data_IF_547468792706
#
_entry.id   IF_547468792706
#
_cell.length_a   1.000
_cell.length_b   1.000
_cell.length_c   1.000
_cell.angle_alpha   90.00
_cell.angle_beta   90.00
_cell.angle_gamma   90.00
#
_symmetry.space_group_name_H-M   'P 1'
#
loop_
_entity.id
_entity.type
_entity.pdbx_description
1 polymer ?
#
# COMPACT_ATOMS: atom_id res chain seq x y z
N UNK A 1 10.18 15.63 1.90
CA UNK A 1 9.17 14.73 1.59
C UNK A 1 8.31 15.28 3.02
N UNK A 2 9.03 14.92 4.31
CA UNK A 2 7.93 15.33 5.85
C UNK A 2 7.35 16.49 5.72
N UNK A 3 7.55 17.69 4.53
CA UNK A 3 6.83 19.23 4.81
C UNK A 3 5.74 18.79 3.89
N UNK A 4 6.32 18.19 2.98
CA UNK A 4 4.78 17.70 1.36
C UNK A 4 3.81 16.88 2.48
N UNK A 5 4.08 16.18 3.31
CA UNK A 5 3.14 15.30 3.88
C UNK A 5 2.55 16.20 4.79
N UNK A 6 3.58 16.34 5.87
CA UNK A 6 2.56 17.67 7.09
C UNK A 6 1.68 18.40 6.07
N UNK A 7 2.45 19.46 5.07
CA UNK A 7 1.66 20.23 4.77
C UNK A 7 0.20 19.80 4.09
N UNK A 8 0.01 18.37 3.52
CA UNK A 8 -1.30 17.55 3.12
C UNK A 8 -2.46 18.21 4.60
N UNK A 9 -1.97 17.72 5.52
CA UNK A 9 -2.88 17.73 6.45
C UNK A 9 -3.17 19.28 7.17
N UNK A 10 -2.86 20.33 6.50
CA UNK A 10 -2.96 21.46 6.86
C UNK A 10 -4.28 22.09 6.66
N UNK A 11 -5.31 21.58 5.50
CA UNK A 11 -6.30 21.83 5.53
C UNK A 11 -6.94 20.90 6.46
N UNK A 12 -6.93 19.86 7.61
CA UNK A 12 -7.35 18.80 8.01
C UNK A 12 -6.87 17.64 7.55
N UNK A 13 -7.88 17.04 8.23
CA UNK A 13 -7.67 14.60 7.57
C UNK A 13 -9.17 14.67 7.10
N UNK A 14 -9.11 13.52 6.04
CA UNK A 14 -10.52 12.85 5.51
C UNK A 14 -10.33 11.98 5.14
N UNK A 15 -11.10 11.52 5.56
CA UNK A 15 -12.04 9.54 5.57
C UNK A 15 -12.82 9.29 4.49
N UNK A 16 -12.70 9.11 3.45
CA UNK A 16 -13.80 8.57 1.99
C UNK A 16 -15.08 8.12 2.89
N UNK A 17 -16.05 8.23 2.82
CA UNK A 17 -17.77 7.85 2.97
C UNK A 17 -17.64 6.59 2.47
N UNK A 18 -18.13 5.55 2.95
CA UNK A 18 -18.17 4.22 2.71
C UNK A 18 -16.89 3.02 2.71
N UNK A 19 -15.67 3.99 3.23
CA UNK A 19 -14.37 3.55 3.52
C UNK A 19 -13.45 3.71 1.98
N UNK A 20 -12.42 3.05 2.16
CA UNK A 20 -11.30 3.05 1.44
C UNK A 20 -11.90 2.34 0.05
N UNK A 21 -12.87 1.55 0.14
CA UNK A 21 -13.40 0.46 -1.37
C UNK A 21 -14.00 1.54 -2.02
N UNK A 22 -14.62 2.99 -1.69
CA UNK A 22 -14.90 3.90 -2.20
C UNK A 22 -13.84 4.50 -3.87
N UNK A 23 -12.58 4.45 -3.54
CA UNK A 23 -12.02 4.52 -3.96
C UNK A 23 -11.58 3.87 -5.51
N UNK A 24 -11.76 2.84 -5.48
CA UNK A 24 -11.60 1.95 -6.92
C UNK A 24 -12.80 2.51 -7.29
N UNK A 25 -14.28 2.21 -6.94
CA UNK A 25 -15.63 2.43 -7.27
C UNK A 25 -15.83 3.36 -7.76
N UNK A 26 -15.33 4.60 -7.66
CA UNK A 26 -14.97 5.82 -8.33
C UNK A 26 -14.23 6.14 -9.43
N UNK A 27 -13.21 5.20 -9.39
CA UNK A 27 -12.21 5.23 -10.58
C UNK A 27 -12.90 4.40 -11.93
N UNK A 28 -13.10 3.04 -11.42
CA UNK A 28 -13.54 2.15 -12.51
C UNK A 28 -14.60 2.31 -12.96
N UNK A 29 -15.60 3.07 -12.96
CA UNK A 29 -16.52 3.52 -13.99
C UNK A 29 -16.05 4.91 -14.78
N UNK A 30 -15.08 5.69 -14.18
CA UNK A 30 -14.44 6.22 -15.47
C UNK A 30 -13.72 5.99 -16.49
N UNK A 31 -13.07 4.76 -16.26
CA UNK A 31 -11.90 3.81 -17.08
C UNK A 31 -13.22 3.01 -17.78
N UNK A 32 -13.95 2.74 -17.50
CA UNK A 32 -15.06 1.86 -18.10
C UNK A 32 -15.77 2.91 -18.99
N UNK A 33 -16.19 4.09 -18.67
CA UNK A 33 -16.96 5.24 -19.86
C UNK A 33 -15.67 5.73 -20.68
N UNK A 34 -14.50 5.70 -20.49
CA UNK A 34 -13.17 5.44 -21.48
C UNK A 34 -13.11 4.43 -22.35
N UNK A 35 -13.88 3.46 -22.37
CA UNK A 35 -13.46 2.07 -23.29
C UNK A 35 -12.28 1.23 -22.79
N UNK A 36 -12.40 1.59 -21.34
CA UNK A 36 -11.03 0.28 -20.66
C UNK A 36 -11.70 -0.35 -20.33
N UNK A 37 -11.04 -1.29 -19.41
CA UNK A 37 -11.51 -1.74 -18.93
C UNK A 37 -10.72 -2.58 -17.16
N UNK A 38 -11.04 -3.22 -16.58
CA UNK A 38 -10.53 -3.68 -15.26
C UNK A 38 -10.58 -5.19 -14.74
N UNK A 39 -9.65 -5.77 -14.86
CA UNK A 39 -9.70 -7.22 -14.87
C UNK A 39 -9.03 -7.32 -13.46
N UNK A 40 -9.49 -8.74 -12.43
CA UNK A 40 -9.26 -8.76 -11.59
C UNK A 40 -8.62 -10.43 -11.29
N UNK A 41 -7.79 -10.85 -10.73
CA UNK A 41 -6.82 -12.09 -10.81
C UNK A 41 -6.96 -12.46 -12.20
N UNK A 42 -6.14 -11.59 -12.29
CA UNK A 42 -5.13 -11.70 -13.69
C UNK A 42 -3.75 -10.63 -13.62
N UNK A 43 -3.25 -12.32 -13.06
CA UNK A 43 -1.53 -12.07 -12.63
C UNK A 43 -0.99 -12.13 -13.99
N UNK A 44 -0.05 -10.81 -14.15
CA UNK A 44 0.94 -10.86 -15.28
C UNK A 44 2.49 -11.27 -15.08
N UNK A 45 2.69 -12.11 -15.82
CA UNK A 45 4.18 -12.86 -15.63
C UNK A 45 5.58 -12.38 -16.18
N UNK A 46 4.71 -11.59 -17.28
CA UNK A 46 6.31 -11.21 -17.82
C UNK A 46 5.62 -9.68 -19.01
N UNK A 47 6.40 -8.92 -19.27
CA UNK A 47 6.30 -7.85 -20.07
C UNK A 47 7.12 -8.18 -21.44
N UNK A 48 6.45 -8.34 -22.46
CA UNK A 48 6.47 -8.50 -23.70
C UNK A 48 7.46 -7.80 -24.67
N UNK A 49 8.57 -8.11 -25.19
CA UNK A 49 9.43 -7.21 -25.59
C UNK A 49 9.98 -8.04 -26.65
N UNK A 50 9.53 -6.86 -28.11
CA UNK A 50 9.65 -7.33 -29.02
C UNK A 50 10.43 -5.97 -29.74
N UNK A 51 11.80 -6.61 -30.23
CA UNK A 51 12.71 -5.68 -30.87
C UNK A 51 13.03 -4.49 -30.20
N UNK A 52 13.40 -5.12 -29.17
CA UNK A 52 13.86 -3.80 -27.94
C UNK A 52 12.57 -2.76 -27.08
N UNK A 53 11.42 -3.36 -27.85
CA UNK A 53 9.79 -2.65 -27.43
C UNK A 53 9.14 -3.21 -27.20
N UNK A 54 8.63 -2.58 -25.76
CA UNK A 54 7.36 -3.10 -25.01
C UNK A 54 5.92 -3.34 -25.71
N UNK A 55 5.30 -4.21 -25.62
CA UNK A 55 4.80 -4.45 -27.00
C UNK A 55 3.44 -5.21 -26.50
N UNK A 56 3.26 -4.88 -25.24
CA UNK A 56 2.04 -6.08 -24.33
C UNK A 56 2.50 -6.47 -22.99
N UNK A 57 1.76 -7.63 -22.58
CA UNK A 57 1.80 -8.77 -21.39
C UNK A 57 1.71 -10.14 -21.16
N UNK A 58 2.04 -11.11 -20.57
CA UNK A 58 1.90 -12.45 -20.84
C UNK A 58 1.50 -12.63 -19.80
N UNK A 59 0.07 -13.32 -19.70
CA UNK A 59 -0.34 -13.43 -18.20
C UNK A 59 0.26 -14.96 -17.61
N UNK A 60 -0.26 -15.18 -16.34
CA UNK A 60 -0.16 -16.31 -15.42
C UNK A 60 -1.08 -17.65 -16.15
N UNK A 61 -2.22 -17.51 -17.06
CA UNK A 61 -2.58 -18.46 -17.72
C UNK A 61 -1.73 -18.53 -19.79
N UNK A 62 -0.95 -17.95 -19.46
CA UNK A 62 -0.29 -18.13 -20.84
C UNK A 62 -1.32 -17.28 -22.21
N UNK A 63 -1.81 -16.32 -21.84
CA UNK A 63 -2.56 -15.63 -22.97
C UNK A 63 -1.18 -14.37 -22.49
N UNK A 64 -1.93 -14.00 -24.05
CA UNK A 64 -0.89 -12.43 -24.08
C UNK A 64 -1.47 -11.26 -24.59
N UNK A 65 -1.58 -10.42 -23.78
CA UNK A 65 -2.40 -9.03 -24.26
C UNK A 65 -1.73 -8.41 -24.94
N UNK A 66 -2.21 -7.47 -26.15
CA UNK A 66 -0.99 -6.73 -26.69
C UNK A 66 -1.66 -5.58 -26.71
N UNK A 67 0.04 -4.28 -26.69
CA UNK A 67 -0.86 -3.06 -26.29
C UNK A 67 0.19 -2.30 -26.97
N UNK A 68 0.52 -1.06 -27.35
CA UNK A 68 1.18 0.02 -28.21
C UNK A 68 2.19 0.54 -26.52
N UNK A 69 1.66 0.77 -25.45
CA UNK A 69 1.88 1.19 -24.13
C UNK A 69 1.78 0.30 -23.32
N UNK A 70 2.56 -0.18 -22.59
CA UNK A 70 2.81 -0.40 -21.06
C UNK A 70 3.05 0.08 -19.81
N UNK A 71 2.21 0.31 -19.03
CA UNK A 71 2.54 1.03 -17.83
C UNK A 71 2.53 0.48 -16.78
N UNK A 72 3.63 0.47 -16.29
CA UNK A 72 3.71 -0.76 -14.72
C UNK A 72 3.40 0.06 -13.70
N UNK A 73 2.56 -0.08 -12.45
CA UNK A 73 2.53 0.08 -11.55
C UNK A 73 2.90 -0.73 -10.38
N UNK A 74 3.19 -1.98 -10.53
CA UNK A 74 3.54 -2.72 -9.79
C UNK A 74 4.60 -2.96 -8.84
N UNK A 75 5.42 -1.59 -9.02
CA UNK A 75 6.72 -1.23 -8.29
C UNK A 75 8.24 -1.93 -9.13
N UNK A 76 8.70 -0.63 -9.05
CA UNK A 76 9.84 -0.69 -9.44
C UNK A 76 10.73 -2.25 -9.88
N UNK A 77 11.11 -2.59 -8.46
CA UNK A 77 11.69 -3.75 -8.13
C UNK A 77 10.66 -4.91 -8.78
N UNK A 78 9.33 -4.90 -8.89
CA UNK A 78 8.99 -6.10 -9.35
C UNK A 78 9.29 -5.86 -10.91
N UNK A 79 9.02 -4.95 -11.18
CA UNK A 79 8.92 -4.56 -12.65
C UNK A 79 10.10 -5.09 -13.58
N UNK A 80 11.18 -4.36 -12.71
CA UNK A 80 12.57 -4.55 -13.58
C UNK A 80 13.26 -5.85 -12.78
N UNK A 81 12.78 -6.26 -11.28
CA UNK A 81 13.59 -8.26 -11.60
C UNK A 81 12.99 -8.85 -12.18
N UNK A 82 11.10 -8.83 -12.14
CA UNK A 82 10.49 -10.03 -11.93
C UNK A 82 9.89 -10.20 -13.47
N UNK A 83 9.42 -8.83 -14.02
CA UNK A 83 7.96 -8.68 -15.40
C UNK A 83 9.10 -8.50 -16.33
N UNK A 84 10.37 -8.04 -16.31
CA UNK A 84 11.15 -8.19 -17.56
C UNK A 84 12.30 -9.37 -17.92
N UNK A 85 12.45 -9.58 -19.28
CA UNK A 85 13.20 -10.62 -19.64
C UNK A 85 14.49 -10.50 -19.28
N UNK A 86 15.52 -11.55 -18.54
CA UNK A 86 16.61 -11.60 -17.79
C UNK A 86 17.52 -10.94 -18.66
N UNK A 87 17.79 -11.25 -19.92
CA UNK A 87 19.04 -10.82 -20.77
C UNK A 87 18.95 -9.17 -20.65
N UNK A 88 17.90 -8.50 -21.13
CA UNK A 88 17.43 -7.31 -21.23
C UNK A 88 17.83 -6.32 -19.70
N UNK A 89 16.94 -6.52 -18.54
CA UNK A 89 17.24 -6.32 -17.29
C UNK A 89 18.81 -6.11 -17.29
N UNK A 90 19.57 -7.55 -17.35
CA UNK A 90 21.31 -6.84 -17.15
C UNK A 90 21.56 -6.29 -17.92
N UNK A 91 21.40 -5.81 -19.43
CA UNK A 91 21.92 -5.25 -19.97
C UNK A 91 21.60 -3.82 -19.87
N UNK A 92 20.54 -4.01 -19.67
CA UNK A 92 20.27 -1.98 -18.59
C UNK A 92 20.86 -1.96 -17.21
N UNK A 93 21.51 -3.15 -16.36
CA UNK A 93 22.26 -2.75 -14.88
C UNK A 93 21.21 -2.63 -14.74
N UNK A 94 19.82 -2.76 -14.59
CA UNK A 94 18.70 -3.07 -13.22
C UNK A 94 19.41 -3.78 -12.01
N UNK A 95 19.82 -5.03 -12.01
CA UNK A 95 20.15 -5.51 -10.72
C UNK A 95 21.23 -4.82 -10.10
N UNK A 96 22.07 -4.03 -10.19
CA UNK A 96 22.69 -3.03 -10.01
C UNK A 96 22.83 -1.94 -9.48
N UNK A 97 21.51 -1.04 -10.19
CA UNK A 97 20.77 0.11 -9.79
C UNK A 97 19.95 -0.58 -8.44
N UNK A 98 19.24 -1.54 -8.65
CA UNK A 98 18.26 -1.86 -7.40
C UNK A 98 19.40 -2.31 -6.27
N UNK A 99 20.10 -2.94 -6.22
CA UNK A 99 20.95 -2.88 -5.03
C UNK A 99 21.25 -1.60 -4.12
N UNK A 100 21.23 -0.32 -4.98
CA UNK A 100 22.09 0.60 -4.40
C UNK A 100 20.25 1.37 -3.53
N UNK A 101 19.09 1.29 -3.55
CA UNK A 101 18.01 0.92 -3.20
C UNK A 101 17.53 0.28 -2.30
N UNK A 102 16.97 0.79 -0.86
CA UNK A 102 16.37 -0.37 0.12
C UNK A 102 14.76 -0.48 -0.28
N UNK A 103 14.02 -1.72 0.17
CA UNK A 103 12.78 -1.32 0.79
C UNK A 103 12.23 -1.05 1.52
N UNK A 104 11.07 -0.40 1.66
CA UNK A 104 10.44 0.65 2.81
C UNK A 104 10.33 -0.97 3.26
N UNK A 105 10.15 -0.70 5.09
CA UNK A 105 10.00 -1.11 6.44
C UNK A 105 8.56 -2.14 5.85
N UNK A 106 8.29 -3.26 6.57
CA UNK A 106 7.15 -3.81 6.24
C UNK A 106 6.16 -4.10 7.51
N UNK A 107 5.78 -4.43 8.21
CA UNK A 107 4.14 -3.94 9.13
C UNK A 107 3.42 -5.10 9.53
N UNK A 108 3.02 -5.30 11.13
CA UNK A 108 2.03 -5.59 11.24
C UNK A 108 0.88 -5.32 11.25
N UNK A 109 -0.14 -6.22 11.15
CA UNK A 109 -1.66 -5.17 10.79
C UNK A 109 -2.68 -5.80 11.83
N UNK A 110 -3.68 -5.24 12.96
CA UNK A 110 -4.61 -6.11 13.48
C UNK A 110 -6.11 -5.51 12.75
N UNK A 111 -6.71 -6.37 12.34
CA UNK A 111 -8.25 -5.60 11.60
C UNK A 111 -8.75 -6.62 13.14
N UNK A 112 -9.78 -5.59 13.85
CA UNK A 112 -10.59 -5.73 14.88
C UNK A 112 -12.01 -5.72 14.53
N UNK A 113 -12.73 -6.34 14.99
CA UNK A 113 -14.34 -6.55 15.01
C UNK A 113 -15.05 -6.28 16.33
N UNK A 114 -15.62 -5.37 16.51
CA UNK A 114 -16.44 -5.41 18.21
C UNK A 114 -17.86 -5.36 17.84
N UNK A 115 -18.39 -5.88 19.10
CA UNK A 115 -20.21 -5.26 18.85
C UNK A 115 -20.11 -4.06 19.97
N UNK A 116 -20.65 -3.34 19.12
CA UNK A 116 -21.54 -2.07 19.83
C UNK A 116 -21.24 -1.10 18.86
N UNK A 117 -21.54 0.09 19.00
CA UNK A 117 -21.52 1.42 17.78
C UNK A 117 -20.40 1.98 18.40
N UNK A 118 -19.37 2.70 17.29
CA UNK A 118 -18.46 3.43 17.98
C UNK A 118 -18.82 4.42 19.23
N UNK A 119 -20.05 4.59 19.15
CA UNK A 119 -20.73 5.95 19.98
C UNK A 119 -20.41 5.23 21.73
N UNK A 120 -21.00 3.84 21.75
CA UNK A 120 -21.13 2.67 22.85
C UNK A 120 -19.78 2.60 23.59
N UNK A 121 -19.03 2.47 22.64
CA UNK A 121 -18.07 2.01 22.76
C UNK A 121 -16.29 2.84 22.56
N UNK A 122 -17.21 4.14 22.70
CA UNK A 122 -16.26 5.63 23.34
C UNK A 122 -15.05 5.57 21.90
N UNK A 123 -15.37 4.93 20.71
CA UNK A 123 -14.18 5.57 19.94
C UNK A 123 -14.19 6.60 19.08
N UNK A 124 -12.79 6.87 19.15
CA UNK A 124 -12.70 8.47 18.66
C UNK A 124 -12.75 8.27 17.37
N UNK A 125 -12.79 9.62 16.28
CA UNK A 125 -12.28 9.67 15.11
C UNK A 125 -11.07 9.94 14.84
N UNK A 126 -10.53 10.69 15.77
CA UNK A 126 -9.09 10.58 15.73
C UNK A 126 -7.76 9.38 15.54
N UNK A 127 -7.01 9.44 14.84
CA UNK A 127 -6.15 8.34 15.31
C UNK A 127 -5.50 8.07 16.44
N UNK A 128 -4.76 7.12 16.95
CA UNK A 128 -3.75 7.25 17.83
C UNK A 128 -2.46 7.00 17.54
N UNK A 129 -1.47 7.49 17.88
CA UNK A 129 -0.11 7.09 17.45
C UNK A 129 0.54 7.23 19.28
N UNK A 130 0.65 5.85 19.85
CA UNK A 130 0.86 5.10 21.08
C UNK A 130 2.83 4.87 20.86
N UNK A 131 3.16 5.77 21.51
CA UNK A 131 4.65 5.41 22.15
C UNK A 131 5.02 4.70 23.52
N UNK A 132 6.26 3.88 23.77
CA UNK A 132 6.33 3.39 25.13
C UNK A 132 7.16 4.92 26.11
N UNK A 133 8.02 5.41 25.01
CA UNK A 133 8.54 6.55 25.59
C UNK A 133 9.17 7.79 24.47
N UNK A 134 9.86 8.75 24.74
CA UNK A 134 10.56 9.44 23.94
C UNK A 134 11.54 8.89 23.25
N UNK A 135 12.19 7.71 23.40
CA UNK A 135 13.49 7.03 22.73
C UNK A 135 12.95 6.39 21.74
N UNK A 136 12.66 7.24 20.51
CA UNK A 136 12.12 6.14 19.32
C UNK A 136 13.65 5.35 18.56
N UNK A 137 14.15 5.70 18.45
CA UNK A 137 15.28 5.00 17.87
C UNK A 137 15.74 3.90 18.24
N UNK A 138 16.33 4.07 19.77
CA UNK A 138 16.58 3.54 20.52
C UNK A 138 15.44 1.99 20.88
N UNK A 139 13.78 2.48 21.05
CA UNK A 139 12.70 1.28 21.11
C UNK A 139 12.58 0.50 19.74
N UNK A 140 13.02 1.20 18.36
CA UNK A 140 13.17 0.56 17.30
C UNK A 140 14.03 -0.40 17.13
N UNK A 141 15.53 0.39 17.68
CA UNK A 141 16.59 -1.01 18.08
C UNK A 141 16.21 -1.80 18.33
N UNK A 142 15.58 -2.04 19.97
CA UNK A 142 15.29 -2.87 20.80
C UNK A 142 14.42 -3.82 19.97
N UNK A 143 12.92 -3.27 19.68
CA UNK A 143 12.28 -4.04 18.76
C UNK A 143 12.63 -4.57 17.61
N UNK A 144 13.73 -4.02 16.74
CA UNK A 144 13.93 -5.10 15.80
C UNK A 144 15.19 -6.19 16.40
N UNK A 145 15.84 -6.17 17.34
CA UNK A 145 16.71 -6.96 18.06
C UNK A 145 16.25 -8.24 18.74
N UNK A 146 14.90 -7.70 19.24
CA UNK A 146 14.04 -8.75 19.81
C UNK A 146 12.68 -8.48 20.12
N UNK A 147 11.97 -9.87 19.28
CA UNK A 147 10.57 -9.87 19.01
C UNK A 147 9.70 -9.53 20.03
N UNK A 148 10.23 -10.14 21.80
CA UNK A 148 9.70 -9.76 22.32
C UNK A 148 9.88 -8.43 23.28
N UNK A 149 10.67 -7.47 22.51
CA UNK A 149 10.29 -6.11 23.02
C UNK A 149 9.39 -5.34 23.40
N UNK A 150 8.81 -4.29 23.65
CA UNK A 150 7.83 -3.57 23.46
C UNK A 150 7.42 -3.42 22.08
N UNK A 151 6.56 -3.16 21.73
CA UNK A 151 6.19 -2.64 20.94
C UNK A 151 6.92 -0.64 20.28
N UNK A 152 7.79 -0.69 19.43
CA UNK A 152 8.43 0.80 19.32
C UNK A 152 7.05 2.10 19.06
N UNK A 153 6.10 1.69 18.27
CA UNK A 153 5.16 2.38 18.06
C UNK A 153 3.46 1.85 18.36
N UNK A 154 2.30 2.12 18.34
CA UNK A 154 1.32 1.59 17.95
C UNK A 154 0.42 2.64 16.82
N UNK A 155 0.23 2.50 15.63
CA UNK A 155 -0.92 3.07 15.26
C UNK A 155 -2.32 2.71 15.49
N UNK A 156 -3.50 3.61 16.06
CA UNK A 156 -4.56 3.18 15.74
C UNK A 156 -5.95 3.88 15.18
N UNK A 157 -6.08 2.78 14.08
CA UNK A 157 -7.58 3.87 13.29
C UNK A 157 -8.57 3.23 13.09
N UNK A 158 -9.88 4.07 13.93
CA UNK A 158 -11.01 3.46 13.73
C UNK A 158 -11.84 3.85 12.72
N UNK A 159 -12.09 3.27 11.87
CA UNK A 159 -12.68 3.21 10.20
C UNK A 159 -14.29 3.39 10.67
N UNK A 160 -14.57 2.51 12.06
CA UNK A 160 -16.14 2.70 11.88
C UNK A 160 -16.33 4.21 12.69
N UNK A 161 -16.04 4.97 13.20
CA UNK A 161 -16.11 5.77 13.98
C UNK A 161 -16.17 7.14 12.63
N UNK A 162 -15.15 7.03 12.14
CA UNK A 162 -15.05 7.96 11.12
C UNK A 162 -16.22 8.60 9.56
N UNK A 163 -16.79 6.48 9.62
CA UNK A 163 -17.49 6.31 7.80
C UNK A 163 -18.79 7.08 8.77
N UNK A 164 -19.61 8.02 8.30
CA UNK A 164 -20.87 8.28 8.67
C UNK A 164 -22.24 7.47 8.26
N UNK A 165 -21.96 6.59 7.59
CA UNK A 165 -22.84 5.58 6.73
C UNK A 165 -22.59 4.23 7.71
N UNK A 166 -21.11 4.18 8.50
CA UNK A 166 -21.32 3.10 9.01
C UNK A 166 -22.32 2.10 10.05
N UNK A 167 -23.17 2.90 11.26
CA UNK A 167 -23.89 2.39 11.81
C UNK A 167 -25.60 2.02 10.59
N UNK A 168 -25.54 2.33 9.37
CA UNK A 168 -26.65 2.39 8.93
C UNK A 168 -26.37 1.15 8.03
N UNK A 169 -24.84 0.78 7.42
CA UNK A 169 -24.69 -0.27 6.70
C UNK A 169 -24.34 -1.46 8.00
N UNK A 170 -23.43 -1.35 9.12
CA UNK A 170 -23.34 -2.24 9.80
C UNK A 170 -23.92 -1.97 11.41
N UNK A 171 -25.26 -2.06 11.37
CA UNK A 171 -25.55 -1.65 13.26
C UNK A 171 -25.15 -2.63 14.20
N UNK A 172 -24.98 -1.64 15.16
CA UNK A 172 -24.45 -2.63 16.28
C UNK A 172 -23.20 -3.25 16.07
N UNK A 173 -21.93 -2.68 15.56
CA UNK A 173 -20.61 -3.17 14.93
C UNK A 173 -19.38 -1.87 14.97
N UNK A 174 -18.46 -2.61 15.14
CA UNK A 174 -17.39 -1.37 15.20
C UNK A 174 -15.92 -2.16 14.86
N UNK A 175 -15.44 -1.51 14.25
CA UNK A 175 -13.86 -1.80 13.72
C UNK A 175 -13.03 -1.20 14.09
N UNK A 176 -11.56 -1.28 14.55
CA UNK A 176 -10.12 -0.67 14.96
C UNK A 176 -9.14 -1.92 14.13
N UNK A 177 -8.21 -0.79 13.87
CA UNK A 177 -7.28 -1.19 12.95
C UNK A 177 -6.20 -0.87 14.16
N UNK A 178 -5.08 -1.66 13.81
CA UNK A 178 -3.37 -1.53 15.36
C UNK A 178 -2.40 -2.08 14.36
N UNK A 179 -1.69 -0.57 13.99
CA UNK A 179 -0.30 -1.01 13.02
C UNK A 179 0.83 -1.19 14.05
N UNK A 180 1.53 -2.04 13.83
CA UNK A 180 3.16 -1.88 14.08
C UNK A 180 4.16 -2.14 12.97
N UNK A 181 5.61 -1.64 12.81
CA UNK A 181 6.73 -2.46 12.80
C UNK A 181 6.69 -3.51 12.30
N UNK A 182 7.19 -4.11 11.28
CA UNK A 182 7.81 -5.46 11.50
C UNK A 182 9.06 -5.65 10.64
N UNK A 183 10.37 -6.18 11.03
CA UNK A 183 11.30 -6.83 10.23
C UNK A 183 10.69 -7.43 9.54
N UNK A 184 11.07 -7.94 8.11
CA UNK A 184 11.32 -9.32 7.40
C UNK A 184 11.92 -10.52 7.70
N UNK A 185 13.10 -9.96 8.83
CA UNK A 185 13.97 -11.38 8.83
C UNK A 185 12.99 -12.46 9.91
N UNK A 186 12.49 -11.66 10.60
CA UNK A 186 11.36 -12.70 11.19
C UNK A 186 10.34 -13.54 10.80
N UNK A 187 10.14 -13.48 9.19
CA UNK A 187 9.06 -14.36 8.78
C UNK A 187 9.77 -15.08 7.60
N UNK A 188 11.44 -14.23 7.12
CA UNK A 188 11.40 -14.91 6.17
C UNK A 188 11.70 -16.23 5.76
N UNK A 189 11.61 -17.37 6.54
CA UNK A 189 11.93 -18.53 6.45
C UNK A 189 10.83 -19.23 6.17
N UNK A 190 9.32 -18.47 5.91
CA UNK A 190 8.30 -18.92 5.80
C UNK A 190 7.88 -18.27 3.96
N UNK A 191 8.52 -17.48 3.59
CA UNK A 191 8.58 -17.10 2.52
C UNK A 191 7.82 -17.65 1.08
N UNK A 192 8.39 -18.36 1.04
CA UNK A 192 8.28 -19.85 0.15
C UNK A 192 6.83 -20.52 0.22
N UNK A 193 6.05 -20.37 1.49
CA UNK A 193 5.17 -21.32 1.97
C UNK A 193 3.61 -20.57 1.58
N UNK A 194 2.78 -21.40 1.06
CA UNK A 194 0.99 -21.04 0.45
C UNK A 194 0.91 -20.41 2.28
N UNK A 195 -0.01 -19.09 1.38
CA UNK A 195 -1.03 -18.96 2.37
C UNK A 195 -2.13 -19.28 2.80
N UNK A 196 -2.52 -19.19 4.13
CA UNK A 196 -3.18 -20.58 5.16
C UNK A 196 -2.37 -21.78 4.89
N UNK A 197 -1.25 -22.08 4.71
CA UNK A 197 -0.76 -23.50 5.12
C UNK A 197 0.82 -23.33 5.01
N UNK A 198 1.18 -22.42 6.06
CA UNK A 198 2.49 -22.27 6.44
C UNK A 198 2.99 -23.03 7.71
N UNK A 199 2.20 -23.42 8.61
CA UNK A 199 2.76 -24.31 9.39
C UNK A 199 2.13 -24.32 10.73
N UNK A 200 2.31 -24.97 12.09
CA UNK A 200 2.21 -24.65 13.42
C UNK A 200 3.02 -23.53 13.73
N UNK A 201 4.36 -24.01 13.43
CA UNK A 201 5.41 -22.72 14.20
C UNK A 201 4.73 -21.06 13.66
N UNK A 202 4.43 -20.81 12.32
CA UNK A 202 4.30 -19.94 12.06
C UNK A 202 3.33 -18.81 13.00
N UNK A 203 1.37 -20.15 12.51
CA UNK A 203 0.11 -19.98 13.43
C UNK A 203 0.89 -19.94 14.76
N UNK A 204 1.45 -20.26 15.34
CA UNK A 204 1.99 -20.28 16.91
C UNK A 204 2.34 -19.12 17.15
N UNK A 205 3.33 -18.42 16.22
CA UNK A 205 4.33 -16.99 16.05
C UNK A 205 2.89 -16.12 15.95
N UNK A 206 2.50 -16.20 14.46
CA UNK A 206 1.23 -15.36 14.32
C UNK A 206 0.88 -15.00 15.54
N UNK A 207 -0.10 -15.93 16.67
CA UNK A 207 -0.97 -16.26 17.18
C UNK A 207 -0.11 -15.06 19.06
N UNK A 208 0.99 -15.71 18.80
CA UNK A 208 1.44 -14.86 19.89
C UNK A 208 1.84 -13.23 19.75
N UNK A 209 1.85 -12.65 18.60
CA UNK A 209 2.00 -11.48 17.87
C UNK A 209 0.61 -10.99 18.15
N UNK A 210 -0.53 -11.76 17.52
CA UNK A 210 -1.54 -11.03 17.74
C UNK A 210 -2.38 -10.39 18.85
N UNK A 211 -1.76 -11.72 20.29
CA UNK A 211 -2.19 -11.39 21.55
C UNK A 211 -1.13 -10.25 22.06
N UNK A 212 -0.09 -10.04 21.44
CA UNK A 212 0.68 -9.29 22.38
C UNK A 212 0.10 -7.58 21.73
N UNK A 213 -0.85 -7.23 20.61
CA UNK A 213 -0.96 -6.40 20.23
C UNK A 213 -2.17 -6.14 20.34
N UNK A 214 -3.59 -7.24 21.10
CA UNK A 214 -4.27 -6.93 21.27
C UNK A 214 -4.43 -6.54 22.65
N UNK A 215 -3.38 -7.39 23.92
CA UNK A 215 -2.64 -6.62 24.76
C UNK A 215 -2.71 -5.16 24.95
N UNK A 216 -1.83 -4.89 24.19
CA UNK A 216 -1.24 -3.34 24.02
C UNK A 216 -2.48 -2.32 23.92
N UNK A 217 -3.78 -2.87 22.55
CA UNK A 217 -4.65 -2.10 22.23
C UNK A 217 -5.54 -1.86 23.44
N UNK A 218 -5.87 -2.91 24.58
CA UNK A 218 -6.74 -3.32 25.47
C UNK A 218 -6.53 -2.47 26.87
N UNK A 219 -4.54 -2.02 26.58
CA UNK A 219 -4.33 -1.18 27.91
C UNK A 219 -5.17 -0.05 27.85
N UNK A 220 -4.50 0.73 26.39
CA UNK A 220 -5.31 2.24 26.32
C UNK A 220 -6.80 2.31 26.04
N UNK A 221 -7.27 1.65 25.50
CA UNK A 221 -9.12 1.19 25.28
C UNK A 221 -9.32 -0.08 25.77
N UNK A 222 -9.54 -0.13 27.47
CA UNK A 222 -9.97 -1.22 28.17
C UNK A 222 -11.28 -1.62 27.75
N UNK A 223 -12.45 -0.81 27.71
CA UNK A 223 -13.52 -1.55 27.29
C UNK A 223 -13.86 -1.94 25.72
N UNK A 224 -12.64 -1.86 24.99
CA UNK A 224 -12.72 -2.87 24.10
C UNK A 224 -12.54 -4.55 24.14
N UNK A 225 -12.19 -4.45 25.33
CA UNK A 225 -11.90 -6.41 25.77
C UNK A 225 -13.06 -7.15 25.36
N UNK A 226 -14.28 -6.87 26.01
CA UNK A 226 -15.55 -7.59 26.38
C UNK A 226 -16.23 -7.44 25.22
N UNK A 227 -15.88 -6.26 24.14
CA UNK A 227 -16.60 -5.94 23.13
C UNK A 227 -15.91 -6.85 22.04
N UNK A 228 -14.42 -7.72 22.14
CA UNK A 228 -14.14 -8.04 20.88
C UNK A 228 -15.09 -9.28 20.37
N UNK A 229 -14.97 -9.32 19.35
CA UNK A 229 -15.86 -10.41 18.34
C UNK A 229 -14.85 -11.25 16.93
N UNK A 230 -13.89 -10.57 16.67
CA UNK A 230 -12.96 -10.80 15.76
C UNK A 230 -11.50 -10.15 15.89
N UNK A 231 -10.44 -11.05 15.48
CA UNK A 231 -9.18 -10.25 15.28
C UNK A 231 -8.84 -11.04 14.24
N UNK A 232 -7.89 -10.50 12.85
CA UNK A 232 -7.20 -11.03 12.24
C UNK A 232 -5.57 -10.49 12.42
N UNK A 233 -4.31 -10.97 12.27
CA UNK A 233 -3.37 -10.25 11.92
C UNK A 233 -2.70 -10.41 10.93
N UNK A 234 -2.69 -8.90 9.98
CA UNK A 234 -1.61 -9.53 8.88
C UNK A 234 -0.48 -9.41 9.37
N UNK A 235 0.40 -10.07 8.88
CA UNK A 235 1.85 -10.46 8.68
C UNK A 235 2.43 -9.11 7.47
N UNK A 236 4.00 -9.47 7.14
CA UNK A 236 4.51 -9.38 5.79
C UNK A 236 4.34 -10.27 5.19
N UNK A 237 3.96 -11.02 5.39
CA UNK A 237 4.19 -12.66 4.37
C UNK A 237 2.64 -12.19 4.17
N UNK A 238 1.66 -11.87 4.60
CA UNK A 238 -0.20 -11.45 3.73
C UNK A 238 0.29 -10.20 3.00
N UNK A 239 1.61 -9.31 2.98
CA UNK A 239 1.37 -8.37 2.48
C UNK A 239 2.38 -8.65 1.31
N UNK A 240 3.01 -9.26 1.01
CA UNK A 240 3.96 -10.52 0.08
C UNK A 240 2.97 -10.91 -1.11
N UNK A 241 1.76 -11.92 -0.18
CA UNK A 241 0.82 -12.55 -0.88
C UNK A 241 0.15 -11.89 -1.70
N UNK A 242 -0.60 -11.08 -1.07
CA UNK A 242 -1.71 -9.92 -1.68
C UNK A 242 -1.41 -8.86 -2.64
N UNK A 243 0.17 -8.11 -2.19
CA UNK A 243 0.14 -6.85 -2.87
C UNK A 243 1.88 -7.88 -3.76
N UNK A 244 1.98 -8.66 -3.54
CA UNK A 244 3.14 -8.72 -4.56
C UNK A 244 4.32 -7.71 -4.03
N UNK A 245 4.66 -7.56 -2.62
CA UNK A 245 5.88 -6.83 -2.26
C UNK A 245 6.48 -8.07 -1.52
N UNK A 246 8.22 -8.37 -2.28
CA UNK A 246 8.97 -9.42 -1.63
C UNK A 246 9.57 -9.66 -0.48
N UNK A 247 9.05 -8.57 0.16
CA UNK A 247 9.61 -8.42 1.63
C UNK A 247 8.58 -7.76 2.61
N UNK A 248 7.64 -7.97 2.06
CA UNK A 248 6.15 -7.40 2.69
C UNK A 248 6.24 -6.04 2.86
N UNK A 249 6.97 -4.98 2.09
CA UNK A 249 7.41 -3.50 2.39
C UNK A 249 5.75 -3.09 1.81
N UNK A 250 5.42 -2.12 2.52
CA UNK A 250 3.82 -1.28 2.30
C UNK A 250 3.94 0.17 1.36
N UNK A 251 5.63 0.53 1.36
CA UNK A 251 5.38 1.71 0.47
C UNK A 251 6.56 1.63 -0.82
N UNK A 252 7.07 0.59 -1.16
CA UNK A 252 7.86 -0.03 -2.15
C UNK A 252 9.23 0.55 -1.62
N UNK A 253 9.84 1.20 -2.71
CA UNK A 253 11.48 1.59 -1.88
C UNK A 253 11.31 2.00 -1.38
N UNK A 254 12.34 2.54 0.03
CA UNK A 254 12.43 3.48 0.56
C UNK A 254 13.01 4.93 0.57
N UNK A 255 11.78 5.61 1.31
CA UNK A 255 12.03 7.05 1.02
C UNK A 255 13.45 7.73 1.87
N UNK A 256 14.80 7.53 1.76
CA UNK A 256 15.39 7.45 1.94
C UNK A 256 16.48 8.44 0.85
N UNK A 257 17.73 9.22 1.03
CA UNK A 257 18.51 10.12 -0.07
C UNK A 257 18.80 9.64 -1.19
N UNK A 258 19.13 8.13 -1.19
CA UNK A 258 19.66 7.61 -1.97
C UNK A 258 18.83 7.27 -3.05
N UNK A 259 17.41 6.76 -2.66
CA UNK A 259 16.12 6.46 -3.82
C UNK A 259 15.82 7.71 -4.42
N UNK A 260 16.04 8.88 -3.72
CA UNK A 260 15.77 9.95 -4.65
C UNK A 260 16.78 10.85 -5.52
N UNK A 261 18.11 10.16 -5.53
CA UNK A 261 19.01 10.61 -6.40
C UNK A 261 18.63 9.78 -7.52
N UNK A 262 18.34 8.40 -7.46
CA UNK A 262 17.79 7.73 -8.68
C UNK A 262 17.53 8.10 -9.21
N UNK A 263 18.08 8.69 -11.16
CA UNK A 263 17.10 9.18 -11.99
C UNK A 263 16.93 8.07 -13.06
N UNK A 264 16.85 7.25 -12.95
CA UNK A 264 16.15 5.89 -13.70
C UNK A 264 14.61 5.67 -13.12
N UNK A 265 14.45 5.88 -11.64
CA UNK A 265 12.93 6.06 -11.65
C UNK A 265 12.18 6.79 -11.62
N UNK A 266 11.25 7.24 -13.08
CA UNK A 266 11.30 8.14 -13.79
C UNK A 266 10.50 7.79 -14.44
N UNK A 267 9.00 7.88 -14.84
CA UNK A 267 7.83 7.55 -15.90
C UNK A 267 8.28 7.03 -17.22
N UNK A 268 9.16 7.77 -17.76
CA UNK A 268 9.76 7.58 -19.06
C UNK A 268 10.57 6.11 -18.96
N UNK A 269 11.01 5.12 -19.43
CA UNK A 269 11.94 4.32 -19.42
C UNK A 269 12.67 4.55 -20.30
N UNK A 270 13.70 3.55 -20.42
CA UNK A 270 14.70 3.52 -21.29
C UNK A 270 14.36 2.56 -22.59
N UNK A 271 13.14 1.84 -21.91
CA UNK A 271 12.58 0.68 -22.88
C UNK A 271 11.26 1.39 -23.46
N UNK A 272 11.27 1.44 -25.42
CA UNK A 272 9.96 1.95 -25.64
C UNK A 272 9.05 0.87 -25.75
N UNK A 273 7.86 2.04 -25.22
CA UNK A 273 6.59 1.28 -25.02
C UNK A 273 6.50 0.90 -23.41
N UNK A 274 7.52 1.28 -22.90
CA UNK A 274 7.42 0.70 -20.90
C UNK A 274 7.07 2.26 -20.34
N UNK A 275 6.54 2.38 -19.57
CA UNK A 275 6.52 3.51 -18.52
C UNK A 275 6.43 2.64 -16.99
N UNK A 276 6.68 3.84 -16.38
CA UNK A 276 6.09 3.00 -14.74
C UNK A 276 5.47 4.24 -14.06
N UNK A 277 4.82 3.97 -13.35
CA UNK A 277 3.85 4.96 -12.51
C UNK A 277 4.01 4.33 -10.74
N UNK A 278 2.89 5.04 -10.02
CA UNK A 278 3.14 4.35 -9.04
C UNK A 278 3.62 5.62 -7.76
N UNK A 279 3.64 4.51 -6.74
CA UNK A 279 4.60 4.88 -5.17
C UNK A 279 5.95 5.42 -5.32
N UNK A 280 7.13 4.17 -6.67
CA UNK A 280 7.96 4.50 -6.59
C UNK A 280 8.48 5.66 -7.68
N UNK A 281 8.06 6.03 -8.29
CA UNK A 281 7.90 6.88 -9.09
C UNK A 281 7.88 8.38 -8.80
N UNK A 282 7.13 8.29 -7.30
CA UNK A 282 7.16 9.22 -6.48
C UNK A 282 7.26 9.87 -4.81
N UNK A 283 5.91 9.03 -4.29
CA UNK A 283 6.15 8.87 -3.02
C UNK A 283 5.15 8.22 -2.65
N UNK A 284 5.28 7.30 -1.00
CA UNK A 284 4.44 6.98 -0.58
C UNK A 284 2.69 6.62 -0.84
N UNK A 285 1.58 5.85 -0.64
CA UNK A 285 0.59 6.14 0.00
C UNK A 285 -0.33 6.47 -1.47
N UNK A 286 -1.02 6.79 -1.07
CA UNK A 286 -2.86 7.19 -2.21
C UNK A 286 -2.39 8.29 -2.88
N UNK A 287 -2.30 9.33 -2.45
CA UNK A 287 -1.60 10.45 -3.08
C UNK A 287 -0.59 10.53 -3.60
N UNK A 288 0.48 9.73 -3.43
CA UNK A 288 2.17 10.07 -3.91
C UNK A 288 1.62 9.20 -5.33
N UNK A 289 0.78 7.90 -4.87
CA UNK A 289 0.66 7.07 -6.16
C UNK A 289 -0.58 7.80 -7.34
N UNK A 290 -1.42 8.63 -7.16
CA UNK A 290 -2.18 9.63 -7.56
C UNK A 290 -1.40 10.07 -8.29
N UNK A 291 -0.75 11.03 -8.13
CA UNK A 291 0.02 12.38 -8.31
C UNK A 291 1.31 11.41 -9.41
N UNK A 292 1.54 10.17 -9.00
CA UNK A 292 3.07 9.51 -9.90
C UNK A 292 1.75 9.24 -11.45
N UNK A 293 0.80 8.80 -10.96
CA UNK A 293 -0.72 8.36 -12.19
C UNK A 293 -0.74 9.89 -13.24
N UNK A 294 -0.55 10.87 -12.63
CA UNK A 294 -1.05 12.26 -13.40
C UNK A 294 0.46 12.18 -13.75
N UNK A 295 1.55 12.02 -13.40
CA UNK A 295 2.71 12.59 -13.82
C UNK A 295 3.02 11.43 -15.20
N UNK A 296 2.93 10.35 -15.07
CA UNK A 296 3.34 9.90 -16.06
C UNK A 296 2.31 9.29 -17.00
N UNK A 297 0.76 9.88 -17.04
CA UNK A 297 0.04 10.73 -18.12
C UNK A 297 0.67 11.64 -18.63
N UNK A 298 0.83 12.77 -18.31
CA UNK A 298 1.65 14.20 -18.83
C UNK A 298 2.70 13.97 -19.36
N UNK A 299 3.69 12.50 -19.25
CA UNK A 299 4.64 12.25 -19.41
C UNK A 299 4.83 11.80 -21.24
N UNK A 300 3.55 10.32 -20.98
CA UNK A 300 3.34 9.76 -22.34
C UNK A 300 2.21 11.47 -23.05
N UNK A 301 1.64 11.51 -22.69
CA UNK A 301 1.31 13.04 -23.61
C UNK A 301 2.51 13.72 -24.10
N UNK A 302 3.08 13.78 -24.10
CA UNK A 302 4.32 15.01 -24.03
C UNK A 302 3.61 16.48 -24.70
N UNK A 303 3.31 16.88 -25.90
CA UNK A 303 2.97 18.16 -25.94
C UNK A 303 1.37 19.12 -25.81
N UNK A 304 0.49 17.06 -25.16
CA UNK A 304 -0.97 17.18 -24.78
C UNK A 304 -0.51 17.44 -23.59
N UNK A 305 0.54 17.64 -22.55
CA UNK A 305 0.02 17.19 -21.27
C UNK A 305 -0.80 18.69 -20.12
N UNK A 306 -0.67 19.66 -21.76
CA UNK A 306 -1.25 20.97 -20.56
C UNK A 306 -2.97 20.27 -20.49
N UNK A 307 -3.04 19.44 -21.76
CA UNK A 307 -4.50 19.21 -21.48
C UNK A 307 -5.37 18.68 -20.19
N UNK A 308 -4.19 17.63 -19.83
CA UNK A 308 -4.31 16.72 -17.85
C UNK A 308 -4.49 17.98 -16.96
N UNK A 309 -3.63 19.25 -17.15
CA UNK A 309 -3.47 20.15 -16.31
C UNK A 309 -4.83 21.03 -16.05
N UNK A 310 -5.52 21.20 -17.74
CA UNK A 310 -6.67 21.57 -17.82
C UNK A 310 -7.96 21.15 -17.41
N UNK A 311 -7.82 19.68 -17.24
CA UNK A 311 -8.96 19.18 -16.40
C UNK A 311 -8.73 19.38 -15.58
N UNK A 312 -7.60 19.65 -14.85
CA UNK A 312 -7.66 19.27 -12.98
C UNK A 312 -8.07 20.66 -12.83
N UNK A 313 -7.55 21.87 -13.66
CA UNK A 313 -8.44 23.25 -13.00
C UNK A 313 -9.47 23.68 -13.16
N UNK A 314 -10.13 22.83 -14.37
CA UNK A 314 -11.28 23.44 -14.45
C UNK A 314 -12.47 22.27 -13.92
N UNK A 315 -11.98 21.52 -13.06
CA UNK A 315 -12.56 20.04 -12.24
C UNK A 315 -13.40 20.94 -11.57
N UNK A 316 -14.53 20.90 -11.43
CA UNK A 316 -15.63 21.10 -10.19
C UNK A 316 -16.00 20.30 -9.78
N UNK A 317 -16.40 20.03 -8.14
CA UNK A 317 -16.95 19.39 -7.69
C UNK A 317 -18.94 19.05 -7.98
N UNK A 318 -19.68 17.62 -8.58
CA UNK A 318 -20.49 17.40 -8.67
C UNK A 318 -21.73 18.12 -7.39
N UNK A 319 -23.16 18.82 -8.23
CA UNK A 319 -23.52 19.64 -6.87
C UNK A 319 -24.20 17.97 -5.56
N UNK A 320 -23.78 16.91 -6.06
CA UNK A 320 -23.65 16.03 -4.92
C UNK A 320 -22.66 15.96 -4.38
N UNK A 321 -21.23 15.93 -4.49
CA UNK A 321 -20.27 15.96 -3.76
C UNK A 321 -20.16 17.46 -2.37
N UNK A 322 -20.47 18.79 -3.25
CA UNK A 322 -20.52 19.75 -2.19
C UNK A 322 -21.84 19.66 -1.18
N UNK A 323 -22.43 18.95 -1.20
CA UNK A 323 -23.50 18.84 0.10
C UNK A 323 -23.42 17.70 0.91
N UNK A 324 -22.36 16.68 1.47
CA UNK A 324 -21.76 15.89 2.18
C UNK A 324 -20.56 16.57 2.75
#
# INVERSE_FOLDING_TARGET
MHATVVKHYFGGGSYPVGGSWMIPDTIVPVIRAGGGEVFTYAKVEEIVIEKGRACGVRMANGDTLRADQVVSAAGARVTYEQLLPEALRESLGYPAKLKQVKTSGAHLCIYAGFKGTAAELGLPKTNLWIYPNAHHEANVEAFQADVNAPFPMLYVSFPSAKDPEWDSNYPGKSTVEVLTMAPWEWFEKWQDTTWGQRGEDYDTFKANLQQRLLEALFKELPQLREALVYAELSTPLSTAWFGNYPQGEIYGLDHDVERFRQTWLHPITPIPGLALTGQDVVTAGVGGALMAGMLTTCALMGRKANSVMDLLKNWQPTQQEAST
#
